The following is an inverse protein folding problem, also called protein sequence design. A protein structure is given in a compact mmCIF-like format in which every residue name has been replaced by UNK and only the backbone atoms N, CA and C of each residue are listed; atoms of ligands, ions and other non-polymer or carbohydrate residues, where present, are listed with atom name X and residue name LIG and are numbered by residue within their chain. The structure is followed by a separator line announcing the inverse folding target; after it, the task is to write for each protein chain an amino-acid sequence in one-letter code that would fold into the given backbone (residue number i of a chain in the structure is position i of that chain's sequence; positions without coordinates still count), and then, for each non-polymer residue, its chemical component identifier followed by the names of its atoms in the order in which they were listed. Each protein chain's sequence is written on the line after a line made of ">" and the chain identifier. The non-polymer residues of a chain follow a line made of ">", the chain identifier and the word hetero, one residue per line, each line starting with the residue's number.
data_IF_647220838992
#
_entry.id   IF_647220838992
#
_cell.length_a   1.000
_cell.length_b   1.000
_cell.length_c   1.000
_cell.angle_alpha   90.00
_cell.angle_beta   90.00
_cell.angle_gamma   90.00
#
_symmetry.space_group_name_H-M   'P 1'
#
loop_
_entity.id
_entity.type
_entity.pdbx_description
1 polymer ?
#
# COMPACT_ATOMS: atom_id res chain seq x y z
N UNK A 1 6.62 -29.88 -21.68
CA UNK A 1 5.87 -29.86 -20.75
C UNK A 1 6.64 -28.77 -19.65
N UNK A 2 6.92 -27.02 -20.00
CA UNK A 2 7.92 -26.79 -19.03
C UNK A 2 6.83 -25.19 -18.39
N UNK A 3 6.91 -25.98 -17.22
CA UNK A 3 6.28 -25.27 -16.42
C UNK A 3 6.49 -23.65 -16.54
N UNK A 4 6.13 -22.60 -16.90
CA UNK A 4 6.04 -21.26 -17.12
C UNK A 4 5.97 -20.45 -15.94
N UNK A 5 7.01 -20.38 -15.50
CA UNK A 5 7.26 -19.62 -13.81
C UNK A 5 6.39 -17.89 -14.25
N UNK A 6 5.27 -17.86 -13.80
CA UNK A 6 4.76 -16.66 -14.07
C UNK A 6 5.11 -16.06 -12.83
N UNK A 7 5.75 -14.83 -13.06
CA UNK A 7 6.99 -13.60 -11.93
C UNK A 7 5.37 -12.84 -12.03
N UNK A 8 4.40 -12.74 -11.20
CA UNK A 8 3.83 -12.04 -10.56
C UNK A 8 4.50 -11.10 -9.48
N UNK A 9 5.29 -11.01 -9.66
CA UNK A 9 6.24 -10.28 -8.55
C UNK A 9 5.88 -8.61 -8.77
N UNK A 10 5.09 -8.40 -10.25
CA UNK A 10 4.79 -6.90 -10.18
C UNK A 10 3.55 -5.93 -9.85
N UNK A 11 2.71 -6.88 -9.25
CA UNK A 11 1.43 -6.36 -9.05
C UNK A 11 1.14 -6.33 -7.44
N UNK A 12 1.74 -6.64 -6.76
CA UNK A 12 1.57 -6.43 -5.36
C UNK A 12 2.52 -4.98 -4.46
N UNK A 13 3.99 -4.77 -5.31
CA UNK A 13 4.79 -3.78 -4.69
C UNK A 13 3.98 -2.55 -5.18
N UNK A 14 3.46 -2.24 -6.41
CA UNK A 14 2.79 -1.43 -6.81
C UNK A 14 1.67 -0.67 -5.27
N UNK A 15 1.01 -1.68 -4.95
CA UNK A 15 -0.40 -1.88 -4.16
C UNK A 15 0.65 -1.13 -2.71
N UNK A 16 1.88 -1.75 -2.66
CA UNK A 16 2.36 -1.40 -1.07
C UNK A 16 2.98 0.08 -0.98
N UNK A 17 3.53 0.10 -2.14
CA UNK A 17 4.31 1.36 -2.46
C UNK A 17 3.33 2.83 -2.19
N UNK A 18 2.28 2.38 -3.03
CA UNK A 18 1.51 3.36 -2.93
C UNK A 18 0.33 3.78 -1.57
N UNK A 19 0.18 2.83 -0.66
CA UNK A 19 0.41 2.60 0.88
C UNK A 19 0.50 3.44 1.78
N UNK A 20 2.54 3.31 1.32
CA UNK A 20 3.48 3.68 1.67
C UNK A 20 3.46 5.14 1.64
N UNK A 21 3.27 5.64 0.41
CA UNK A 21 3.13 6.92 0.44
C UNK A 21 1.83 7.89 0.77
N UNK A 22 1.32 7.33 0.95
CA UNK A 22 -0.11 7.72 1.68
C UNK A 22 0.04 7.74 3.08
N UNK A 23 0.44 6.84 3.78
CA UNK A 23 0.38 6.20 5.15
C UNK A 23 1.81 7.21 5.65
N UNK A 24 2.17 7.38 4.81
CA UNK A 24 3.60 9.05 5.36
C UNK A 24 3.08 10.36 5.54
N UNK A 25 1.93 10.91 4.45
CA UNK A 25 1.04 11.87 4.43
C UNK A 25 0.30 12.12 5.74
N UNK A 26 -0.35 10.72 5.41
CA UNK A 26 -1.42 11.10 6.91
C UNK A 26 -0.49 11.05 8.43
N UNK A 27 0.64 10.61 8.32
CA UNK A 27 1.01 10.88 9.63
C UNK A 27 1.49 11.98 9.85
N UNK A 28 2.39 13.03 9.01
CA UNK A 28 1.89 14.27 8.99
C UNK A 28 1.14 15.49 9.31
N UNK A 29 -0.40 14.76 8.48
CA UNK A 29 -1.16 15.82 8.64
C UNK A 29 -2.69 14.84 8.68
N UNK A 30 -2.68 14.46 9.67
CA UNK A 30 -3.83 13.26 10.24
C UNK A 30 -5.71 14.14 9.82
N UNK A 31 -5.43 15.15 10.16
CA UNK A 31 -6.54 16.02 10.21
C UNK A 31 -6.92 16.48 8.69
N UNK A 32 -5.81 16.24 7.95
CA UNK A 32 -6.05 16.37 5.88
C UNK A 32 -6.69 14.90 5.05
N UNK A 33 -6.81 14.08 6.59
CA UNK A 33 -6.72 12.06 5.64
C UNK A 33 -7.71 11.94 4.21
N UNK A 34 -9.16 12.82 4.25
CA UNK A 34 -9.71 12.87 2.79
C UNK A 34 -9.36 13.58 1.94
N UNK A 35 -8.64 14.52 2.26
CA UNK A 35 -7.60 15.13 0.88
C UNK A 35 -6.55 14.48 0.77
N UNK A 36 -5.92 13.59 1.54
CA UNK A 36 -4.69 13.50 1.11
C UNK A 36 -5.36 12.04 0.17
N UNK A 37 -6.08 11.21 0.59
CA UNK A 37 -6.76 10.18 -0.03
C UNK A 37 -7.31 10.72 -1.57
N UNK A 38 -8.09 11.80 -1.62
CA UNK A 38 -8.29 12.42 -2.58
C UNK A 38 -7.69 12.14 -3.90
N UNK A 39 -6.03 13.14 -2.96
CA UNK A 39 -4.99 13.48 -4.08
C UNK A 39 -4.68 12.27 -4.55
N UNK A 40 -4.75 10.95 -3.97
CA UNK A 40 -4.04 9.71 -4.48
C UNK A 40 -5.30 8.97 -5.58
N UNK A 41 -6.15 9.58 -5.57
CA UNK A 41 -7.64 9.25 -6.63
C UNK A 41 -8.49 7.87 -5.78
N UNK A 42 -8.80 7.80 -4.03
CA UNK A 42 -9.06 7.08 -3.31
C UNK A 42 -9.76 7.24 -2.08
N UNK A 43 -11.10 6.82 -1.96
CA UNK A 43 -11.67 6.95 -0.95
C UNK A 43 -11.29 6.05 0.28
N UNK A 44 -11.46 6.42 1.71
CA UNK A 44 -12.18 6.05 2.90
C UNK A 44 -12.05 4.64 2.56
N UNK A 45 -12.78 4.09 2.10
CA UNK A 45 -13.38 2.60 1.72
C UNK A 45 -12.15 1.79 0.96
N UNK A 46 -11.78 2.41 0.45
CA UNK A 46 -10.82 1.61 -1.00
C UNK A 46 -9.56 1.89 0.01
N UNK A 47 -9.61 2.89 0.99
CA UNK A 47 -8.07 2.99 2.00
C UNK A 47 -7.95 1.73 3.11
N UNK A 48 -9.29 1.78 3.48
CA UNK A 48 -9.56 0.16 4.39
C UNK A 48 -9.23 -0.61 3.81
N UNK A 49 -10.07 -0.96 2.92
CA UNK A 49 -9.95 -2.44 1.62
C UNK A 49 -8.63 -2.96 1.37
N UNK A 50 -7.56 -1.74 1.01
CA UNK A 50 -6.34 -1.86 0.63
C UNK A 50 -4.98 -2.30 1.91
N UNK A 51 -5.43 -1.89 2.68
CA UNK A 51 -4.37 -1.90 4.39
C UNK A 51 -5.13 -3.46 4.92
N UNK A 52 -6.42 -3.80 4.71
CA UNK A 52 -6.56 -5.25 4.96
C UNK A 52 -5.71 -6.15 3.99
N UNK A 53 -5.66 -5.95 2.87
CA UNK A 53 -5.21 -6.67 2.12
C UNK A 53 -3.90 -6.70 2.28
N UNK A 54 -3.28 -5.35 3.10
CA UNK A 54 -1.64 -5.83 3.39
C UNK A 54 -1.66 -6.20 4.16
N UNK A 55 -2.14 -6.15 5.47
CA UNK A 55 -2.79 -7.24 6.33
C UNK A 55 -2.65 -7.88 7.06
N UNK A 56 -3.29 -8.99 5.58
CA UNK A 56 -4.08 -10.27 5.38
C UNK A 56 -2.26 -11.08 4.48
N UNK A 57 -2.11 -10.28 3.88
CA UNK A 57 -0.62 -11.10 3.36
C UNK A 57 0.44 -10.72 4.03
N UNK A 58 1.74 -11.36 4.50
CA UNK A 58 2.78 -11.29 5.60
C UNK A 58 3.60 -10.78 4.75
N UNK A 59 3.79 -10.85 3.49
CA UNK A 59 4.67 -10.32 2.36
C UNK A 59 4.43 -8.75 2.11
N UNK A 60 3.34 -8.45 2.10
CA UNK A 60 3.18 -7.43 1.82
C UNK A 60 3.30 -6.26 3.01
N UNK A 61 2.76 -7.01 4.40
CA UNK A 61 2.83 -6.40 5.69
C UNK A 61 4.26 -6.17 5.92
N UNK A 62 5.36 -6.90 5.32
CA UNK A 62 6.79 -6.51 5.56
C UNK A 62 7.12 -5.95 4.84
N UNK A 63 6.78 -5.64 3.64
CA UNK A 63 6.92 -4.89 2.57
C UNK A 63 7.03 -3.28 3.00
N UNK A 64 5.65 -2.97 3.54
CA UNK A 64 5.00 -2.01 3.85
C UNK A 64 5.77 -1.36 4.99
N UNK A 65 5.55 -2.20 6.12
CA UNK A 65 6.42 -1.82 7.57
C UNK A 65 8.18 -0.94 7.44
N UNK A 66 9.12 -2.24 5.78
CA UNK A 66 10.04 -1.72 5.54
C UNK A 66 9.78 -0.28 4.68
N UNK A 67 9.28 -0.13 3.98
CA UNK A 67 8.33 1.11 2.97
C UNK A 67 8.59 2.16 4.15
N UNK A 68 8.16 2.05 5.66
CA UNK A 68 7.70 3.25 6.24
C UNK A 68 9.23 3.74 7.03
N UNK A 69 10.35 2.69 6.98
CA UNK A 69 11.29 3.00 7.88
C UNK A 69 12.18 3.69 7.00
N UNK A 70 11.75 3.56 5.28
CA UNK A 70 13.11 3.99 4.53
C UNK A 70 12.93 5.80 4.15
N UNK A 71 14.11 6.80 4.50
CA UNK A 71 14.27 7.54 5.09
C UNK A 71 13.74 8.88 3.20
#
# INVERSE_FOLDING_TARGET
>A
MFLALVVACGGSGGKVDQAVAIAKELREKPDEAEKILGAHQMTAEQWETLMYEIADDPAMAEQFEAGLQKK
#
